data_IF_292616387008
#
_entry.id   IF_292616387008
#
_cell.length_a   1.000
_cell.length_b   1.000
_cell.length_c   1.000
_cell.angle_alpha   90.00
_cell.angle_beta   90.00
_cell.angle_gamma   90.00
#
_symmetry.space_group_name_H-M   'P 1'
#
loop_
_entity.id
_entity.type
_entity.pdbx_description
1 polymer ?
#
# COMPACT_ATOMS: atom_id res chain seq x y z
N UNK A 1 -16.60 15.05 -2.63
CA UNK A 1 -18.08 14.43 -3.16
C UNK A 1 -18.75 13.17 -2.19
N UNK A 2 -19.75 13.13 -1.80
CA UNK A 2 -19.99 11.44 -1.30
C UNK A 2 -20.52 10.60 -2.55
N UNK A 3 -19.35 9.37 -2.42
CA UNK A 3 -19.69 8.37 -3.45
C UNK A 3 -21.15 8.19 -3.76
N UNK A 4 -21.20 7.93 -5.21
CA UNK A 4 -22.29 7.11 -5.82
C UNK A 4 -22.70 6.04 -5.30
N UNK A 5 -23.96 5.77 -5.26
CA UNK A 5 -24.66 4.71 -5.09
C UNK A 5 -24.06 3.32 -5.56
N UNK A 6 -23.37 3.29 -7.03
CA UNK A 6 -23.14 2.60 -7.77
C UNK A 6 -21.25 1.87 -7.31
N UNK A 7 -20.75 3.43 -6.82
CA UNK A 7 -19.68 2.82 -5.92
C UNK A 7 -19.25 2.42 -4.90
N UNK A 8 -20.91 2.65 -3.80
CA UNK A 8 -21.17 1.78 -2.74
C UNK A 8 -21.15 0.23 -3.21
N UNK A 9 -22.05 0.46 -3.69
CA UNK A 9 -22.37 -1.13 -4.28
C UNK A 9 -21.53 -1.61 -4.39
N UNK A 10 -20.10 -1.46 -5.43
CA UNK A 10 -19.01 -1.74 -5.71
C UNK A 10 -17.90 -2.17 -4.81
N UNK A 11 -17.99 -1.21 -3.72
CA UNK A 11 -16.91 -1.05 -2.82
C UNK A 11 -17.61 -2.45 -2.18
N UNK A 12 -19.24 -2.79 -1.54
CA UNK A 12 -19.37 -3.82 -0.69
C UNK A 12 -19.19 -5.01 -1.34
N UNK A 13 -19.46 -5.30 -3.10
CA UNK A 13 -19.15 -6.35 -3.67
C UNK A 13 -18.01 -6.90 -3.81
N UNK A 14 -16.99 -6.48 -4.37
CA UNK A 14 -15.33 -6.14 -4.60
C UNK A 14 -14.60 -5.91 -4.13
N UNK A 15 -14.78 -4.94 -2.57
CA UNK A 15 -13.61 -4.64 -1.73
C UNK A 15 -12.96 -3.56 -1.89
N UNK A 16 -13.06 -3.12 -3.38
CA UNK A 16 -12.43 -1.84 -3.81
C UNK A 16 -13.10 -0.92 -4.40
N UNK A 17 -12.59 0.58 -4.53
CA UNK A 17 -13.33 1.66 -5.54
C UNK A 17 -12.34 2.01 -6.43
N UNK A 18 -12.46 2.63 -7.62
CA UNK A 18 -11.66 3.76 -8.26
C UNK A 18 -12.50 5.04 -7.93
N UNK A 19 -10.90 6.30 -7.60
CA UNK A 19 -11.54 7.68 -7.64
C UNK A 19 -10.36 8.26 -8.90
N UNK A 20 -11.72 8.47 -10.12
CA UNK A 20 -10.86 9.18 -11.00
C UNK A 20 -10.17 10.20 -10.57
N UNK A 21 -8.73 10.77 -11.29
CA UNK A 21 -8.10 12.06 -11.38
C UNK A 21 -7.87 12.95 -9.77
N UNK A 22 -7.67 11.88 -9.30
CA UNK A 22 -7.74 12.68 -7.45
C UNK A 22 -6.29 13.08 -7.17
N UNK A 23 -5.01 13.71 -7.82
CA UNK A 23 -4.32 14.14 -7.29
C UNK A 23 -3.78 15.17 -8.79
N UNK A 24 -3.71 16.30 -8.05
CA UNK A 24 -3.20 17.33 -8.92
C UNK A 24 -1.93 17.21 -9.83
N UNK A 25 -2.27 17.56 -11.22
CA UNK A 25 -1.04 17.08 -11.96
C UNK A 25 0.37 17.85 -11.79
N UNK A 26 0.25 19.30 -10.81
CA UNK A 26 0.99 19.63 -10.60
C UNK A 26 1.75 19.09 -9.67
N UNK A 27 1.26 18.36 -8.81
CA UNK A 27 1.85 17.55 -7.47
C UNK A 27 2.90 16.70 -7.95
N UNK A 28 2.05 15.55 -9.42
CA UNK A 28 2.82 14.51 -9.58
C UNK A 28 3.81 15.12 -10.31
N UNK A 29 3.93 16.15 -11.47
CA UNK A 29 4.80 16.59 -12.11
C UNK A 29 6.18 16.86 -11.19
N UNK A 30 5.99 17.68 -9.81
CA UNK A 30 6.97 18.24 -9.08
C UNK A 30 7.68 16.97 -8.26
N UNK A 31 6.56 16.13 -7.98
CA UNK A 31 7.21 14.64 -6.94
C UNK A 31 8.00 13.74 -8.02
N UNK A 32 7.94 13.54 -9.19
CA UNK A 32 8.34 12.81 -10.53
C UNK A 32 9.77 13.23 -11.18
N UNK A 33 9.77 15.07 -10.58
CA UNK A 33 10.89 15.51 -11.48
C UNK A 33 12.11 15.19 -11.35
N UNK A 34 12.01 14.63 -9.34
CA UNK A 34 13.57 14.02 -9.28
C UNK A 34 13.60 12.36 -8.90
N UNK A 35 12.89 11.79 -9.37
CA UNK A 35 12.58 10.45 -9.14
C UNK A 35 14.18 9.87 -9.75
N UNK A 36 14.58 10.08 -11.15
CA UNK A 36 15.83 9.06 -11.44
C UNK A 36 17.29 9.82 -10.84
N UNK A 37 17.08 11.09 -10.63
CA UNK A 37 18.18 11.37 -9.85
C UNK A 37 18.32 10.81 -8.88
N UNK A 38 17.05 10.61 -7.62
CA UNK A 38 17.21 9.76 -6.74
C UNK A 38 17.41 8.34 -6.66
N UNK A 39 16.90 7.92 -7.74
CA UNK A 39 17.36 6.27 -8.16
C UNK A 39 19.06 6.22 -8.94
N UNK A 40 19.41 7.48 -9.26
CA UNK A 40 20.58 7.13 -9.70
C UNK A 40 20.86 6.85 -11.04
N UNK A 41 19.80 6.62 -11.59
CA UNK A 41 19.61 5.68 -12.95
C UNK A 41 19.23 7.00 -14.04
N UNK A 42 19.32 6.63 -15.70
CA UNK A 42 19.17 7.21 -16.52
C UNK A 42 17.71 6.53 -17.24
N UNK A 43 16.87 7.56 -17.21
CA UNK A 43 15.61 7.59 -17.52
C UNK A 43 15.56 6.91 -19.20
N UNK A 44 16.37 7.38 -20.44
CA UNK A 44 16.44 7.01 -21.40
C UNK A 44 17.27 5.78 -21.85
N UNK A 45 17.94 5.13 -20.58
CA UNK A 45 18.88 4.22 -20.29
C UNK A 45 18.62 2.70 -19.44
N UNK A 46 17.92 2.18 -20.19
CA UNK A 46 17.30 1.04 -19.32
C UNK A 46 18.45 0.43 -19.02
N UNK A 47 19.80 0.19 -19.61
CA UNK A 47 20.37 -0.80 -19.11
C UNK A 47 21.34 -0.20 -17.42
N UNK A 48 20.73 1.26 -17.25
CA UNK A 48 20.68 1.38 -15.45
C UNK A 48 19.95 1.51 -14.93
N UNK A 49 19.00 0.43 -15.23
CA UNK A 49 17.93 -0.27 -14.06
C UNK A 49 17.79 -1.27 -13.32
N UNK A 50 19.21 -1.31 -12.63
CA UNK A 50 19.90 -2.38 -11.90
C UNK A 50 18.34 -3.14 -11.15
N UNK A 51 17.26 -2.93 -10.73
CA UNK A 51 15.94 -3.73 -10.18
C UNK A 51 15.22 -3.46 -10.86
N UNK A 52 14.51 -4.61 -10.74
CA UNK A 52 12.48 -4.99 -11.75
C UNK A 52 11.77 -3.88 -10.47
N UNK A 53 11.72 -3.82 -9.40
CA UNK A 53 11.12 -3.21 -8.48
C UNK A 53 12.00 -2.60 -7.60
N UNK A 54 11.31 -1.43 -7.03
CA UNK A 54 11.46 -0.44 -6.34
C UNK A 54 11.32 0.01 -5.11
N UNK A 55 11.22 0.33 -4.01
CA UNK A 55 10.40 0.72 -2.99
C UNK A 55 11.15 1.53 -2.48
N UNK A 56 11.11 3.47 -2.88
CA UNK A 56 11.80 4.21 -2.46
C UNK A 56 10.99 4.67 -1.18
N UNK A 57 11.89 5.41 -0.30
CA UNK A 57 11.76 6.20 1.04
C UNK A 57 10.99 7.45 0.69
N UNK A 58 10.33 7.86 1.85
CA UNK A 58 9.78 9.28 1.83
C UNK A 58 10.47 10.57 1.96
N UNK A 59 10.28 11.36 1.21
CA UNK A 59 11.67 12.31 1.07
C UNK A 59 10.52 13.39 1.56
N UNK A 60 9.39 13.95 1.03
CA UNK A 60 8.07 14.70 1.22
C UNK A 60 7.01 14.29 1.72
N UNK A 61 5.96 15.18 2.35
CA UNK A 61 4.86 14.61 2.53
C UNK A 61 3.87 15.75 2.53
N UNK A 62 2.61 15.55 2.38
CA UNK A 62 1.74 16.85 2.23
C UNK A 62 0.15 16.25 3.32
N UNK A 63 -0.59 16.67 3.83
CA UNK A 63 -1.80 16.39 4.22
C UNK A 63 -2.70 15.74 3.43
N UNK A 64 -3.23 14.78 3.37
CA UNK A 64 -3.83 14.10 2.41
C UNK A 64 -5.50 14.91 2.01
N UNK A 65 -5.79 15.42 2.96
CA UNK A 65 -6.74 16.47 2.44
C UNK A 65 -6.63 17.43 1.32
N UNK A 66 -5.06 17.81 1.37
CA UNK A 66 -4.83 18.89 0.24
C UNK A 66 -4.16 18.07 -0.37
N UNK A 67 -3.42 16.85 -0.54
CA UNK A 67 -3.15 15.80 -1.39
C UNK A 67 -3.92 15.41 -2.52
N UNK A 68 -5.07 14.86 -1.95
CA UNK A 68 -6.32 14.24 -3.25
C UNK A 68 -7.66 14.22 -2.16
N UNK A 69 -8.31 15.49 -1.78
CA UNK A 69 -9.40 15.78 -1.77
C UNK A 69 -10.32 14.91 -1.91
N UNK A 70 -10.99 14.88 -3.01
CA UNK A 70 -12.10 13.94 -3.25
C UNK A 70 -11.68 12.29 -2.81
N UNK A 71 -10.77 11.79 -2.85
CA UNK A 71 -10.18 10.42 -2.47
C UNK A 71 -10.38 10.35 -0.87
N UNK A 72 -9.96 11.63 -0.02
CA UNK A 72 -9.75 11.74 1.62
C UNK A 72 -11.75 11.72 1.68
N UNK A 73 -12.35 12.54 0.72
CA UNK A 73 -13.87 12.65 1.51
C UNK A 73 -14.24 11.03 0.92
N UNK A 74 -14.06 10.23 0.23
CA UNK A 74 -14.52 8.79 0.11
C UNK A 74 -13.90 8.47 1.13
N UNK A 75 -12.63 8.35 1.07
CA UNK A 75 -11.92 7.50 2.26
C UNK A 75 -12.98 7.55 3.94
N UNK A 76 -13.07 8.85 3.73
CA UNK A 76 -13.55 9.46 5.02
C UNK A 76 -15.55 7.96 5.28
N UNK A 77 -16.16 8.85 4.16
CA UNK A 77 -17.58 7.96 4.13
C UNK A 77 -17.48 6.18 3.86
N UNK A 78 -16.12 5.81 3.85
CA UNK A 78 -16.14 4.39 3.89
C UNK A 78 -15.80 3.78 5.12
N UNK A 79 -15.16 4.63 6.03
CA UNK A 79 -14.93 4.21 7.32
C UNK A 79 -15.58 5.17 8.54
N UNK A 80 -17.18 5.73 8.25
CA UNK A 80 -18.10 5.95 8.65
C UNK A 80 -17.52 7.69 9.23
N UNK A 81 -16.55 8.56 8.41
CA UNK A 81 -16.49 9.15 9.28
C UNK A 81 -14.60 10.03 9.54
N UNK A 82 -14.59 11.49 9.05
CA UNK A 82 -13.15 11.92 9.93
C UNK A 82 -12.79 11.66 10.92
N UNK A 83 -13.86 11.87 11.86
CA UNK A 83 -13.34 11.68 13.80
C UNK A 83 -13.15 9.99 13.93
N UNK A 84 -13.49 9.29 12.95
CA UNK A 84 -12.75 7.69 12.97
C UNK A 84 -11.75 7.94 12.71
N UNK A 85 -11.19 8.28 11.80
CA UNK A 85 -9.79 7.95 11.14
C UNK A 85 -8.71 8.85 12.68
N UNK A 86 -7.26 7.82 12.82
CA UNK A 86 -6.26 8.13 13.58
C UNK A 86 -6.34 9.77 13.16
N UNK A 87 -5.71 10.45 14.26
CA UNK A 87 -5.53 11.69 14.11
C UNK A 87 -4.00 11.92 13.45
N UNK A 88 -3.00 10.96 13.76
CA UNK A 88 -1.83 10.97 13.63
C UNK A 88 -1.19 10.06 12.73
N UNK A 89 -1.33 8.87 12.66
CA UNK A 89 -0.59 8.48 11.40
C UNK A 89 -1.48 8.18 10.23
N UNK A 90 -0.92 8.21 9.18
CA UNK A 90 -1.27 7.93 7.96
C UNK A 90 -2.08 9.66 7.61
N UNK A 91 -2.08 10.67 8.00
CA UNK A 91 -2.59 11.80 7.54
C UNK A 91 -1.62 12.63 7.39
N UNK A 92 -0.53 11.97 6.27
CA UNK A 92 0.03 12.36 5.52
C UNK A 92 0.24 11.90 4.16
N UNK A 93 -0.04 11.83 2.85
CA UNK A 93 0.79 11.17 1.60
C UNK A 93 1.84 11.85 1.35
N UNK A 94 2.99 11.05 0.76
CA UNK A 94 4.24 11.05 0.77
C UNK A 94 5.03 10.33 -1.07
N UNK A 95 5.73 10.44 -1.40
CA UNK A 95 6.72 10.48 -2.43
C UNK A 95 7.28 8.89 -2.18
N UNK A 96 6.78 8.03 -0.93
CA UNK A 96 7.37 6.67 -0.87
C UNK A 96 7.02 6.07 -1.97
N UNK A 97 7.70 6.17 -3.54
CA UNK A 97 7.02 5.38 -4.58
C UNK A 97 7.64 4.01 -4.74
N UNK A 98 6.19 3.57 -5.15
CA UNK A 98 6.69 1.88 -5.49
C UNK A 98 6.40 1.56 -6.82
N UNK A 99 7.53 1.07 -7.56
CA UNK A 99 8.04 1.12 -9.01
C UNK A 99 8.30 0.04 -9.57
N UNK A 100 7.55 -0.48 -10.61
CA UNK A 100 7.50 -1.57 -11.04
C UNK A 100 8.19 -1.05 -12.40
N UNK A 101 9.62 -1.53 -12.78
CA UNK A 101 10.16 -1.38 -14.28
C UNK A 101 9.81 -2.67 -15.03
N UNK A 102 9.71 -3.74 -14.26
CA UNK A 102 9.64 -4.72 -15.62
C UNK A 102 10.93 -5.17 -15.82
N UNK A 103 11.38 -5.91 -16.66
CA UNK A 103 12.15 -6.26 -17.58
C UNK A 103 12.41 -6.81 -19.07
N UNK A 104 13.62 -6.96 -19.62
CA UNK A 104 13.62 -7.03 -21.63
C UNK A 104 13.56 -8.64 -21.18
N UNK A 105 13.38 -9.68 -20.22
CA UNK A 105 12.82 -10.73 -20.26
C UNK A 105 11.23 -10.88 -19.99
N UNK A 106 10.36 -9.85 -19.54
CA UNK A 106 9.11 -10.21 -19.38
C UNK A 106 8.30 -9.62 -20.53
N UNK A 107 9.36 -9.10 -21.25
CA UNK A 107 8.70 -8.67 -22.76
C UNK A 107 8.14 -9.69 -23.58
N UNK A 108 9.27 -10.87 -23.25
CA UNK A 108 8.96 -11.98 -23.95
C UNK A 108 8.47 -13.22 -23.43
N UNK A 109 8.33 -13.28 -22.34
CA UNK A 109 7.21 -14.28 -21.99
C UNK A 109 6.23 -13.51 -20.90
N UNK A 110 5.49 -15.24 -20.92
CA UNK A 110 3.77 -14.69 -19.71
C UNK A 110 4.08 -14.96 -18.46
N UNK A 111 3.44 -13.81 -17.54
CA UNK A 111 3.50 -14.26 -16.60
C UNK A 111 2.19 -15.71 -15.93
N UNK A 112 3.10 -15.47 -14.68
CA UNK A 112 1.64 -16.93 -14.25
C UNK A 112 0.39 -16.60 -14.26
N UNK A 113 -0.66 -17.68 -14.14
CA UNK A 113 -1.88 -17.03 -13.94
C UNK A 113 -1.84 -16.55 -12.08
N UNK A 114 -3.55 -15.29 -12.01
CA UNK A 114 -3.17 -14.64 -11.36
C UNK A 114 -2.88 -15.52 -9.41
N UNK A 115 -3.54 -16.69 -9.92
CA UNK A 115 -4.06 -17.96 -8.50
C UNK A 115 -1.85 -18.34 -7.85
N UNK A 116 -1.36 -18.22 -9.39
CA UNK A 116 -0.04 -19.09 -8.98
C UNK A 116 1.17 -18.03 -8.70
N UNK A 117 0.67 -16.14 -8.44
CA UNK A 117 1.62 -15.30 -8.54
C UNK A 117 2.11 -15.38 -6.92
N UNK A 118 3.07 -14.55 -6.68
CA UNK A 118 3.49 -14.36 -5.17
C UNK A 118 3.37 -13.40 -4.63
N UNK A 119 3.74 -13.23 -3.55
CA UNK A 119 3.88 -12.07 -2.94
C UNK A 119 2.06 -11.44 -2.36
N UNK A 120 1.07 -12.25 -2.66
CA UNK A 120 -0.36 -11.82 -2.40
C UNK A 120 -0.28 -11.52 -0.47
N UNK A 121 -0.81 -10.64 -0.53
CA UNK A 121 -0.56 -9.74 1.30
C UNK A 121 -1.96 -9.16 0.93
N UNK A 122 -2.03 -8.72 2.42
CA UNK A 122 -2.91 -7.20 2.86
C UNK A 122 -1.68 -6.80 3.65
N UNK A 123 -2.13 -5.24 3.24
CA UNK A 123 -0.74 -4.60 4.19
C UNK A 123 -0.81 -4.33 5.58
N UNK A 124 -0.27 -5.07 6.61
CA UNK A 124 -0.61 -5.40 7.93
C UNK A 124 0.91 -5.73 9.20
N UNK A 125 1.82 -5.46 8.26
CA UNK A 125 3.43 -5.91 8.80
C UNK A 125 3.41 -5.22 10.18
N UNK A 126 2.93 -3.97 10.47
CA UNK A 126 2.92 -3.50 11.95
C UNK A 126 1.83 -3.25 12.71
N UNK A 127 0.91 -4.22 13.06
CA UNK A 127 0.18 -4.45 13.80
C UNK A 127 0.27 -6.28 13.81
N UNK A 128 -0.66 -6.93 15.02
CA UNK A 128 -1.50 -8.00 15.42
C UNK A 128 -3.00 -7.91 14.19
N UNK A 129 -3.09 -8.71 13.61
CA UNK A 129 -4.15 -8.95 12.54
C UNK A 129 -5.34 -9.34 13.30
N UNK A 130 -6.27 -8.43 13.60
CA UNK A 130 -8.22 -9.37 13.97
C UNK A 130 -9.07 -9.35 12.66
N UNK A 131 -10.05 -9.80 13.02
CA UNK A 131 -11.18 -9.42 12.60
C UNK A 131 -11.72 -8.21 12.24
N UNK A 132 -11.56 -7.50 13.71
CA UNK A 132 -12.22 -6.15 13.58
C UNK A 132 -10.49 -5.16 13.68
N UNK A 133 -9.75 -5.18 13.34
CA UNK A 133 -8.47 -4.32 13.32
C UNK A 133 -8.61 -3.40 12.26
N UNK A 134 -8.43 -2.00 13.68
CA UNK A 134 -7.98 -0.80 13.02
C UNK A 134 -7.10 -0.50 12.82
N UNK A 135 -5.76 -0.74 12.70
CA UNK A 135 -4.41 -0.63 11.93
C UNK A 135 -4.08 -0.63 10.80
N UNK A 136 -5.35 -0.94 9.76
CA UNK A 136 -5.42 -0.97 8.05
C UNK A 136 -6.53 -0.86 7.75
N UNK A 137 -7.98 0.08 7.95
CA UNK A 137 -8.91 0.23 7.47
C UNK A 137 -8.98 0.05 5.64
N UNK A 138 -8.48 0.71 5.17
CA UNK A 138 -7.68 0.87 3.91
C UNK A 138 -6.72 1.23 3.13
N UNK A 139 -6.10 -0.04 2.10
CA UNK A 139 -5.30 0.37 1.57
C UNK A 139 -5.26 1.55 0.20
N UNK A 140 -4.61 2.55 0.55
CA UNK A 140 -4.53 2.91 -0.57
C UNK A 140 -3.61 3.07 -1.96
N UNK A 141 -4.29 3.19 -2.81
CA UNK A 141 -2.99 2.97 -4.49
C UNK A 141 -3.13 4.59 -5.26
N UNK A 142 -2.24 5.11 -5.06
CA UNK A 142 -2.19 6.63 -5.61
C UNK A 142 -1.23 6.14 -7.35
N UNK A 143 -1.77 6.32 -8.32
CA UNK A 143 -1.28 6.41 -9.29
C UNK A 143 -0.63 7.53 -10.17
N UNK A 144 1.16 7.34 -10.07
CA UNK A 144 1.90 8.51 -10.80
C UNK A 144 2.23 8.54 -12.07
N UNK A 145 1.60 7.43 -12.56
CA UNK A 145 1.95 7.27 -14.03
C UNK A 145 0.90 6.10 -14.11
N UNK A 146 0.58 6.42 -15.87
CA UNK A 146 -0.15 5.42 -16.55
C UNK A 146 -0.36 4.53 -16.27
N UNK A 147 -1.00 3.59 -16.04
CA UNK A 147 -1.15 1.53 -16.05
C UNK A 147 -1.87 1.12 -16.97
N UNK A 148 -0.95 0.92 -18.40
CA UNK A 148 -2.12 0.19 -18.98
C UNK A 148 -2.30 -1.60 -18.91
N UNK A 149 -3.17 -2.21 -19.68
CA UNK A 149 -3.07 -2.99 -19.18
C UNK A 149 -0.96 -4.21 -19.81
N UNK A 150 -1.17 -5.07 -19.24
CA UNK A 150 0.00 -5.41 -19.29
C UNK A 150 1.16 -4.20 -18.40
N UNK A 151 0.85 -3.70 -17.99
CA UNK A 151 1.91 -2.79 -17.28
C UNK A 151 2.21 -2.73 -15.99
N UNK A 152 2.46 -3.95 -15.43
CA UNK A 152 2.35 -4.33 -14.11
C UNK A 152 1.67 -3.66 -13.43
N UNK A 153 0.10 -3.54 -13.07
CA UNK A 153 -0.96 -2.93 -12.46
C UNK A 153 -0.82 -4.23 -11.36
N UNK A 154 -1.66 -3.96 -10.16
CA UNK A 154 -1.58 -4.46 -8.61
C UNK A 154 -2.78 -5.31 -9.08
N UNK A 155 -2.67 -6.83 -9.10
CA UNK A 155 -3.87 -7.51 -8.72
C UNK A 155 -4.55 -7.29 -7.72
N UNK A 156 -6.13 -8.01 -7.81
CA UNK A 156 -6.82 -7.85 -6.72
C UNK A 156 -7.57 -9.21 -6.65
N UNK A 157 -7.49 -9.72 -5.20
CA UNK A 157 -8.26 -11.14 -5.58
C UNK A 157 -9.88 -10.51 -4.62
N UNK A 158 -10.77 -10.62 -5.66
CA UNK A 158 -12.29 -9.70 -4.99
C UNK A 158 -12.75 -10.92 -4.25
N UNK A 159 -12.65 -12.36 -4.47
CA UNK A 159 -13.24 -13.29 -3.38
C UNK A 159 -12.72 -13.84 -2.24
N UNK A 160 -10.86 -13.20 -2.50
CA UNK A 160 -10.31 -14.04 -1.43
C UNK A 160 -10.49 -12.95 0.06
N UNK A 161 -11.16 -11.46 0.20
CA UNK A 161 -11.93 -11.45 1.41
C UNK A 161 -12.44 -12.29 2.12
N UNK A 162 -13.46 -13.10 1.20
CA UNK A 162 -14.25 -14.23 2.26
C UNK A 162 -13.55 -15.55 2.96
N UNK A 163 -12.19 -15.69 2.40
CA UNK A 163 -11.56 -16.91 2.76
C UNK A 163 -10.44 -15.79 3.94
N UNK A 164 -10.21 -15.06 4.51
CA UNK A 164 -9.53 -14.13 5.12
C UNK A 164 -10.08 -13.90 6.04
N UNK A 165 -11.21 -13.44 6.07
CA UNK A 165 -12.22 -12.35 7.18
C UNK A 165 -13.06 -14.02 7.78
N UNK A 166 -13.27 -15.30 7.45
CA UNK A 166 -13.69 -16.54 8.01
C UNK A 166 -12.88 -17.33 8.95
N UNK A 167 -11.45 -16.81 8.28
CA UNK A 167 -9.91 -17.56 8.89
C UNK A 167 -10.37 -16.38 10.22
N UNK A 168 -10.15 -15.07 10.55
CA UNK A 168 -9.47 -14.11 11.36
C UNK A 168 -11.00 -14.21 11.88
N UNK A 169 -12.05 -14.71 11.94
CA UNK A 169 -13.26 -15.04 12.72
C UNK A 169 -13.05 -16.05 13.66
N UNK A 170 -12.63 -17.08 12.84
CA UNK A 170 -12.27 -19.10 13.43
C UNK A 170 -10.88 -18.53 14.61
N UNK A 171 -10.55 -17.20 14.37
CA UNK A 171 -9.00 -17.69 14.96
C UNK A 171 -8.99 -15.66 15.98
N UNK A 172 -9.90 -15.68 16.59
CA UNK A 172 -9.65 -14.76 17.46
C UNK A 172 -8.57 -14.11 18.49
N UNK A 173 -7.26 -15.42 18.22
CA UNK A 173 -5.79 -15.08 19.00
C UNK A 173 -5.07 -14.10 17.88
N UNK A 174 -5.91 -13.60 16.78
CA UNK A 174 -5.07 -12.76 15.73
C UNK A 174 -3.70 -13.27 14.88
N UNK A 175 -3.26 -12.82 14.21
CA UNK A 175 -2.41 -13.12 13.29
C UNK A 175 -1.06 -12.11 13.48
N UNK A 176 -0.14 -13.14 13.76
CA UNK A 176 1.40 -12.07 13.87
C UNK A 176 2.36 -11.91 12.65
N UNK A 177 2.39 -10.67 12.32
CA UNK A 177 3.47 -10.88 11.13
C UNK A 177 4.71 -11.46 10.87
N UNK A 178 5.04 -12.38 10.01
CA UNK A 178 3.81 -12.71 8.24
C UNK A 178 3.04 -13.62 8.41
N UNK A 179 2.27 -13.50 7.55
CA UNK A 179 1.64 -14.85 7.47
C UNK A 179 0.91 -14.61 5.79
N UNK A 180 1.90 -14.43 5.23
CA UNK A 180 1.76 -14.57 3.50
C UNK A 180 1.26 -16.13 2.89
N UNK A 181 1.89 -17.19 4.00
CA UNK A 181 1.61 -18.45 3.45
C UNK A 181 0.14 -18.86 4.13
N UNK A 182 -0.98 -17.98 4.77
CA UNK A 182 -1.98 -18.23 4.58
C UNK A 182 -3.07 -17.76 3.72
N UNK A 183 -2.65 -16.51 3.06
CA UNK A 183 -3.06 -16.37 2.19
C UNK A 183 -2.79 -16.66 1.24
N UNK A 184 -1.73 -17.11 0.75
CA UNK A 184 -1.46 -18.49 -0.30
C UNK A 184 -2.68 -19.46 -0.83
N UNK A 185 -2.88 -19.90 0.34
CA UNK A 185 -3.82 -20.78 0.72
C UNK A 185 -5.46 -20.73 -0.03
N UNK A 186 -5.59 -19.49 0.55
CA UNK A 186 -6.93 -18.92 0.20
C UNK A 186 -6.92 -18.32 -1.18
N UNK A 187 -6.20 -17.94 -1.65
CA UNK A 187 -5.48 -17.83 -3.18
C UNK A 187 -6.26 -18.54 -4.33
N UNK A 188 -5.36 -19.66 -3.72
CA UNK A 188 -5.31 -20.50 -4.97
C UNK A 188 -7.04 -21.44 -5.32
N UNK A 189 -8.05 -20.92 -4.32
CA UNK A 189 -9.48 -21.30 -4.56
C UNK A 189 -9.81 -20.48 -5.07
N UNK A 190 -9.56 -18.80 -4.87
CA UNK A 190 -10.16 -17.82 -5.88
C UNK A 190 -10.28 -18.02 -6.91
N UNK A 191 -11.14 -17.34 -7.93
CA UNK A 191 -11.93 -17.45 -9.00
C UNK A 191 -11.85 -15.66 -9.83
N UNK A 192 -12.01 -14.59 -8.59
CA UNK A 192 -12.44 -13.66 -9.25
C UNK A 192 -11.08 -12.51 -8.87
N UNK A 193 -10.31 -12.66 -10.01
CA UNK A 193 -9.45 -11.47 -10.34
C UNK A 193 -9.38 -10.20 -11.10
N UNK A 194 -9.17 -9.00 -10.80
CA UNK A 194 -8.85 -7.77 -11.66
C UNK A 194 -7.51 -7.40 -11.17
N UNK A 195 -6.81 -6.80 -12.64
CA UNK A 195 -5.74 -6.25 -12.54
C UNK A 195 -6.13 -4.44 -12.23
N UNK A 196 -5.05 -3.98 -11.95
CA UNK A 196 -5.56 -2.32 -11.90
C UNK A 196 -5.30 -1.78 -13.40
N UNK A 197 -5.98 -0.91 -13.88
CA UNK A 197 -5.97 0.08 -15.21
C UNK A 197 -5.64 1.30 -14.71
N UNK A 198 -4.99 1.86 -15.07
CA UNK A 198 -5.49 3.46 -14.66
C UNK A 198 -4.67 4.14 -15.83
N UNK A 199 -5.32 5.99 -15.37
CA UNK A 199 -4.46 6.79 -15.46
C UNK A 199 -3.74 7.80 -14.51
N UNK A 200 -2.82 8.20 -15.25
CA UNK A 200 -1.93 9.16 -13.57
C UNK A 200 -3.20 10.48 -13.20
N UNK A 201 -2.72 10.31 -11.92
CA UNK A 201 -3.92 11.34 -10.72
C UNK A 201 -4.52 10.07 -10.47
N UNK A 202 -5.09 8.58 -10.73
CA UNK A 202 -6.15 8.03 -10.39
C UNK A 202 -5.82 7.56 -9.44
N UNK A 203 -6.76 7.13 -8.45
CA UNK A 203 -6.85 6.53 -6.88
C UNK A 203 -7.61 5.69 -6.78
N UNK A 204 -7.21 4.31 -6.11
CA UNK A 204 -8.00 3.46 -5.96
C UNK A 204 -7.60 2.82 -4.54
N UNK A 205 -9.07 2.88 -3.87
CA UNK A 205 -9.12 2.79 -2.02
C UNK A 205 -9.72 1.42 -2.04
N UNK A 206 -8.94 0.67 -1.37
CA UNK A 206 -8.73 -1.12 -0.97
C UNK A 206 -9.19 -1.10 0.13
N UNK A 207 -10.36 -2.17 0.93
CA UNK A 207 -10.36 -2.58 1.65
C UNK A 207 -9.16 -3.45 2.50
N UNK A 208 -9.12 -2.86 3.62
CA UNK A 208 -7.45 -3.44 4.28
C UNK A 208 -7.63 -4.62 4.30
N UNK A 209 -8.55 -5.60 4.35
CA UNK A 209 -8.78 -6.77 3.98
C UNK A 209 -8.78 -8.01 2.32
N UNK A 210 -8.29 -6.83 1.65
CA UNK A 210 -8.63 -7.07 0.25
C UNK A 210 -7.16 -7.59 -0.33
N UNK A 211 -6.70 -8.90 -0.27
CA UNK A 211 -6.03 -9.71 -0.85
C UNK A 211 -5.72 -8.93 -2.43
N UNK A 212 -4.16 -8.65 -2.06
CA UNK A 212 -3.37 -8.06 -3.11
C UNK A 212 -2.16 -8.42 -3.70
N UNK A 213 -1.57 -8.31 -5.11
CA UNK A 213 -0.10 -8.66 -5.66
C UNK A 213 0.18 -7.79 -6.84
N UNK A 214 1.17 -7.29 -6.78
CA UNK A 214 1.76 -6.18 -8.22
C UNK A 214 2.19 -7.73 -9.01
N UNK A 215 1.37 -6.87 -10.15
CA UNK A 215 1.52 -7.82 -11.10
C UNK A 215 2.54 -7.41 -12.42
N UNK A 216 3.15 -8.82 -12.99
CA UNK A 216 4.20 -8.31 -14.30
C UNK A 216 4.37 -7.16 -14.96
N UNK A 217 5.09 -6.32 -14.94
CA UNK A 217 5.26 -5.29 -15.85
C UNK A 217 5.99 -5.61 -17.43
N UNK A 218 5.29 -6.00 -18.35
CA UNK A 218 5.52 -6.62 -19.51
C UNK A 218 6.22 -5.46 -20.45
N UNK A 219 5.78 -4.62 -20.17
CA UNK A 219 6.07 -3.24 -21.38
C UNK A 219 7.09 -2.82 -20.99
N UNK A 220 7.98 -3.23 -19.88
CA UNK A 220 9.34 -1.89 -18.98
C UNK A 220 9.71 -0.75 -18.90
N UNK A 221 8.59 -0.32 -18.54
CA UNK A 221 8.35 1.11 -18.30
C UNK A 221 8.53 1.43 -17.28
N UNK A 222 8.73 2.66 -16.37
CA UNK A 222 8.78 2.68 -15.21
C UNK A 222 6.98 2.94 -14.33
N UNK A 223 6.82 2.27 -14.01
CA UNK A 223 5.65 2.11 -13.33
C UNK A 223 5.23 2.54 -12.25
N UNK A 224 5.09 3.75 -11.82
CA UNK A 224 4.87 4.31 -10.19
C UNK A 224 3.78 4.79 -9.43
N UNK A 225 3.52 4.25 -8.19
CA UNK A 225 2.40 4.16 -7.49
C UNK A 225 2.97 4.61 -5.92
N UNK A 226 2.34 4.89 -5.11
CA UNK A 226 2.23 5.37 -3.55
C UNK A 226 1.38 4.00 -3.25
N UNK A 227 1.29 3.52 -1.78
CA UNK A 227 0.39 2.70 -1.23
C UNK A 227 0.03 2.90 0.40
N UNK A 228 -0.37 4.29 0.75
CA UNK A 228 -0.17 4.37 1.70
C UNK A 228 -1.89 3.76 2.77
N UNK A 229 -1.76 4.13 3.51
CA UNK A 229 -3.31 3.09 4.82
C UNK A 229 -4.15 4.29 5.51
N UNK A 230 -5.19 3.60 5.41
CA UNK A 230 -5.98 4.44 6.41
C UNK A 230 -6.16 3.90 7.97
N UNK A 231 -5.72 4.18 8.79
CA UNK A 231 -5.82 3.60 10.37
C UNK A 231 -6.91 4.39 10.98
N UNK A 232 -7.49 3.49 12.01
CA UNK A 232 -8.29 4.36 12.92
C UNK A 232 -8.49 4.23 13.92
N UNK A 233 -9.07 5.02 14.75
CA UNK A 233 -8.76 4.84 16.34
C UNK A 233 -9.07 3.87 16.83
N UNK A 234 -10.66 3.50 16.43
CA UNK A 234 -11.00 2.37 17.30
C UNK A 234 -11.44 1.28 16.28
N UNK A 235 -11.43 0.05 17.08
CA UNK A 235 -11.41 -1.16 15.90
C UNK A 235 -13.10 -1.08 15.63
N UNK A 236 -12.90 -1.95 14.51
CA UNK A 236 -14.57 -1.99 13.63
C UNK A 236 -15.22 -2.79 14.71
N UNK A 237 -16.22 -1.99 14.51
CA UNK A 237 -17.93 -2.33 15.46
C UNK A 237 -18.53 -3.48 14.69
N UNK A 238 -18.45 -4.48 14.91
CA UNK A 238 -19.22 -5.38 14.19
C UNK A 238 -20.91 -6.21 15.05
N UNK A 239 -21.25 -5.37 16.28
CA UNK A 239 -21.96 -5.60 16.61
C UNK A 239 -22.78 -4.12 16.70
N UNK A 240 -23.38 -3.67 16.08
CA UNK A 240 -24.69 -2.35 16.27
C UNK A 240 -25.52 -3.01 16.18
N UNK A 241 -26.94 -2.51 17.94
CA UNK A 241 -28.11 -2.39 17.51
C UNK A 241 -28.62 -1.68 16.56
N UNK A 242 -28.51 -0.40 16.40
CA UNK A 242 -29.14 0.24 15.22
C UNK A 242 -29.17 -0.06 13.75
N UNK A 243 -27.49 -1.23 13.35
CA UNK A 243 -27.97 -1.84 12.07
C UNK A 243 -26.53 -0.75 11.22
N UNK A 244 -26.91 0.43 11.87
CA UNK A 244 -25.97 1.49 10.98
C UNK A 244 -24.55 0.92 11.42
N UNK A 245 -24.16 0.07 9.97
CA UNK A 245 -22.74 -0.35 9.78
C UNK A 245 -22.09 0.72 8.76
N UNK A 246 -20.76 1.00 9.20
CA UNK A 246 -19.70 1.34 7.68
C UNK A 246 -19.85 0.81 6.65
N UNK A 247 -19.01 1.14 5.47
CA UNK A 247 -19.08 0.46 4.79
C UNK A 247 -17.91 -0.66 4.70
N UNK A 248 -16.71 -0.44 5.09
CA UNK A 248 -16.19 -1.12 5.56
C UNK A 248 -16.35 -2.65 6.84
N UNK A 249 -17.59 -2.14 7.45
CA UNK A 249 -17.65 -3.46 8.60
C UNK A 249 -18.83 -4.32 7.83
N UNK A 250 -19.09 -3.56 6.75
CA UNK A 250 -20.66 -4.17 6.04
C UNK A 250 -19.86 -5.60 5.22
N UNK A 251 -18.69 -5.00 4.54
CA UNK A 251 -17.79 -5.86 3.59
C UNK A 251 -17.08 -7.41 4.96
N UNK A 252 -17.33 -6.86 5.45
CA UNK A 252 -16.62 -8.08 6.37
C UNK A 252 -17.78 -8.67 6.65
N UNK A 253 -19.16 -8.11 7.06
CA UNK A 253 -20.56 -8.67 7.77
C UNK A 253 -20.37 -9.61 6.58
N UNK A 254 -20.73 -9.12 5.53
CA UNK A 254 -21.35 -9.77 4.34
C UNK A 254 -20.11 -11.06 3.96
N UNK A 255 -18.96 -10.82 3.87
CA UNK A 255 -18.34 -11.96 3.80
C UNK A 255 -18.00 -13.20 5.01
N UNK A 256 -18.58 -13.00 6.26
CA UNK A 256 -19.39 -14.00 6.94
C UNK A 256 -20.69 -14.13 6.64
N UNK A 257 -21.80 -13.73 6.24
CA UNK A 257 -22.90 -13.88 5.85
C UNK A 257 -23.62 -13.55 6.82
N UNK A 258 -23.59 -12.77 8.02
CA UNK A 258 -24.34 -12.47 8.83
C UNK A 258 -24.37 -11.08 9.10
N UNK A 259 -25.49 -10.91 9.84
CA UNK A 259 -26.06 -9.39 10.05
C UNK A 259 -25.24 -8.39 11.40
N UNK A 260 -24.74 -9.55 12.35
CA UNK A 260 -23.99 -8.74 13.29
C UNK A 260 -22.61 -10.32 13.84
N UNK A 261 -22.07 -9.71 14.54
CA UNK A 261 -20.98 -10.76 15.30
C UNK A 261 -20.90 -10.27 16.72
N UNK A 262 -21.99 -10.10 17.69
CA UNK A 262 -21.77 -10.13 19.11
C UNK A 262 -21.00 -10.66 19.80
N UNK A 263 -20.45 -11.99 19.22
CA UNK A 263 -19.79 -13.23 20.15
C UNK A 263 -18.10 -12.57 20.09
N UNK A 264 -17.82 -12.21 18.97
CA UNK A 264 -16.39 -11.75 18.53
C UNK A 264 -15.40 -11.10 19.70
N UNK A 265 -14.58 -11.63 20.17
CA UNK A 265 -13.88 -11.04 21.10
C UNK A 265 -12.60 -11.46 20.42
N UNK A 266 -11.27 -10.34 20.69
CA UNK A 266 -10.06 -11.14 20.94
C UNK A 266 -9.72 -11.28 21.96
N UNK A 267 -8.84 -12.64 21.61
CA UNK A 267 -8.02 -13.20 22.93
C UNK A 267 -6.86 -13.25 23.29
N UNK A 268 -6.28 -12.12 22.53
CA UNK A 268 -4.93 -11.74 22.91
C UNK A 268 -4.96 -9.95 22.40
N UNK A 269 -4.41 -9.12 23.31
CA UNK A 269 -3.85 -8.30 23.48
C UNK A 269 -3.32 -7.58 21.86
N UNK A 270 -4.11 -6.28 21.39
CA UNK A 270 -3.58 -5.31 20.29
C UNK A 270 -2.64 -4.92 20.21
N UNK A 271 -1.48 -5.24 19.21
CA UNK A 271 -0.29 -4.93 19.37
C UNK A 271 -0.08 -4.29 18.05
N UNK A 272 0.85 -3.68 18.17
CA UNK A 272 1.80 -2.51 17.07
C UNK A 272 3.23 -3.26 17.01
N UNK A 273 3.63 -3.33 15.64
CA UNK A 273 5.19 -3.79 15.48
C UNK A 273 6.06 -2.52 14.93
N UNK A 274 6.87 -2.39 14.69
CA UNK A 274 8.09 -1.75 14.00
C UNK A 274 7.94 -2.43 12.62
N UNK A 275 7.87 -1.17 11.57
CA UNK A 275 7.68 -2.23 9.93
C UNK A 275 8.97 -2.75 9.47
N UNK A 276 8.83 -4.07 9.18
CA UNK A 276 10.00 -5.16 8.60
C UNK A 276 10.60 -4.35 7.93
N UNK A 277 10.30 -3.20 7.11
CA UNK A 277 10.85 -2.34 5.64
C UNK A 277 12.35 -1.19 6.52
N UNK A 278 11.75 -0.61 7.99
CA UNK A 278 12.81 0.32 8.52
C UNK A 278 13.89 -0.02 8.27
N UNK A 279 14.68 -0.85 8.64
CA UNK A 279 16.37 -1.08 8.24
C UNK A 279 16.63 -0.66 6.62
N UNK A 280 16.00 -1.44 6.02
CA UNK A 280 16.26 -0.78 4.53
C UNK A 280 16.21 0.79 3.92
N UNK A 281 14.95 1.39 4.89
CA UNK A 281 14.83 2.37 4.12
C UNK A 281 16.02 3.48 4.77
N UNK A 282 16.40 3.28 5.66
CA UNK A 282 17.46 4.34 5.84
C UNK A 282 18.32 4.39 5.38
N UNK A 283 19.23 3.27 4.86
CA UNK A 283 20.39 3.06 4.13
C UNK A 283 20.21 3.93 2.44
N UNK A 284 18.76 3.27 1.87
CA UNK A 284 18.38 3.78 1.23
C UNK A 284 18.27 5.88 1.17
N UNK A 285 17.79 5.94 2.22
CA UNK A 285 16.92 8.00 2.39
C UNK A 285 18.73 8.28 2.57
N UNK A 286 19.57 7.69 3.17
CA UNK A 286 21.15 8.11 2.89
C UNK A 286 21.59 8.17 1.33
N UNK A 287 21.67 7.23 0.97
CA UNK A 287 21.98 6.98 -0.83
C UNK A 287 21.31 7.81 -1.82
N UNK A 288 19.87 8.24 -1.12
CA UNK A 288 19.01 9.33 -2.14
C UNK A 288 19.23 10.70 -1.96
N UNK A 289 19.74 10.93 -0.77
CA UNK A 289 19.95 11.88 -0.02
C UNK A 289 21.37 12.88 -0.69
N UNK A 290 22.62 12.54 -0.88
CA UNK A 290 24.05 12.06 -1.39
C UNK A 290 23.81 12.58 -2.92
N UNK A 291 22.61 11.66 -3.47
CA UNK A 291 22.45 11.77 -4.86
C UNK A 291 21.71 13.30 -5.11
N UNK A 292 20.60 13.88 -4.43
CA UNK A 292 19.75 14.77 -4.23
C UNK A 292 20.92 16.44 -4.17
N UNK A 293 21.92 15.79 -3.39
CA UNK A 293 22.45 17.14 -3.04
C UNK A 293 23.34 17.43 -3.96
N UNK A 294 23.97 16.21 -4.47
CA UNK A 294 24.88 16.49 -5.19
C UNK A 294 24.87 16.68 -7.02
N UNK A 295 23.40 16.48 -7.05
CA UNK A 295 22.85 17.04 -8.38
C UNK A 295 22.36 18.60 -8.13
N UNK A 296 22.08 19.18 -6.87
CA UNK A 296 21.66 20.58 -6.60
C UNK A 296 22.69 21.08 -7.32
N UNK A 297 23.88 20.56 -6.33
CA UNK A 297 25.34 21.41 -6.73
C UNK A 297 25.94 21.34 -7.73
N UNK A 298 25.90 20.42 -8.39
CA UNK A 298 26.06 20.48 -9.89
C UNK A 298 25.54 21.47 -10.81
N UNK A 299 23.88 21.72 -10.65
CA UNK A 299 23.21 22.50 -11.06
C UNK A 299 23.44 24.39 -10.44
N UNK A 300 24.09 24.17 -9.37
CA UNK A 300 24.39 25.44 -8.88
C UNK A 300 23.19 25.91 -8.20
N UNK A 301 22.42 24.58 -7.25
CA UNK A 301 21.17 25.24 -6.56
C UNK A 301 21.48 25.39 -5.67
N UNK A 302 21.14 25.92 -4.28
CA UNK A 302 21.03 25.95 -3.33
C UNK A 302 20.43 24.93 -2.05
N UNK A 303 21.35 24.78 -1.00
CA UNK A 303 21.03 22.93 -0.31
C UNK A 303 19.63 22.87 -0.63
N UNK A 304 18.76 24.18 -0.24
CA UNK A 304 17.04 24.63 0.23
C UNK A 304 16.32 24.02 -1.12
N UNK A 305 17.10 23.94 -2.13
CA UNK A 305 16.07 22.98 -3.48
C UNK A 305 15.83 21.59 -2.86
N UNK A 306 16.75 21.02 -1.96
CA UNK A 306 16.68 20.00 -2.21
C UNK A 306 15.30 19.65 -1.01
N UNK A 307 14.24 19.25 -1.71
CA UNK A 307 12.89 18.97 -0.81
C UNK A 307 13.20 17.34 -0.01
N UNK A 308 13.40 17.73 0.89
CA UNK A 308 13.34 16.54 2.09
C UNK A 308 13.64 16.79 3.75
N UNK A 309 12.69 15.85 3.93
CA UNK A 309 11.93 16.09 5.58
C UNK A 309 13.56 15.46 6.40
N UNK A 310 14.24 14.58 6.08
CA UNK A 310 15.42 14.67 6.56
C UNK A 310 16.79 15.87 6.72
N UNK A 311 16.27 16.56 5.65
CA UNK A 311 16.99 17.79 5.88
C UNK A 311 16.47 18.82 6.67
N UNK A 312 15.11 18.97 7.23
CA UNK A 312 14.70 20.03 7.78
C UNK A 312 14.65 19.74 9.50
N UNK A 313 15.56 19.32 9.78
CA UNK A 313 16.13 19.04 11.11
C UNK A 313 15.56 17.62 12.07
N UNK A 314 15.98 17.59 13.26
CA UNK A 314 15.70 16.51 14.10
C UNK A 314 14.09 16.15 14.23
N UNK A 315 13.45 17.64 15.26
CA UNK A 315 12.25 17.49 15.21
C UNK A 315 11.24 17.38 14.36
N UNK A 316 11.38 17.29 12.67
CA UNK A 316 10.99 17.16 11.72
C UNK A 316 10.65 15.77 11.27
N UNK A 317 12.03 14.99 11.51
CA UNK A 317 12.26 14.05 11.49
C UNK A 317 11.49 13.03 12.42
N UNK A 318 11.18 13.51 13.90
CA UNK A 318 11.01 12.48 14.84
C UNK A 318 9.41 12.74 14.45
N UNK A 319 8.53 13.76 14.20
CA UNK A 319 7.21 14.01 13.31
C UNK A 319 7.15 13.24 12.51
N UNK A 320 7.60 13.13 11.64
CA UNK A 320 8.20 12.00 10.47
C UNK A 320 8.05 10.62 10.72
N UNK A 321 8.80 10.64 11.84
CA UNK A 321 8.62 8.88 12.36
C UNK A 321 7.55 8.59 13.37
N UNK A 322 6.72 9.41 13.59
CA UNK A 322 5.49 9.01 14.77
C UNK A 322 4.12 9.23 13.82
N UNK A 323 3.91 9.60 12.45
CA UNK A 323 3.11 9.76 11.65
C UNK A 323 3.33 8.66 10.93
N UNK A 324 4.25 8.14 10.64
CA UNK A 324 4.20 6.16 9.81
C UNK A 324 4.80 5.51 10.67
N UNK A 325 4.46 5.32 12.12
CA UNK A 325 4.51 4.30 13.33
C UNK A 325 5.84 3.62 13.46
N UNK A 326 7.02 4.54 12.87
CA UNK A 326 8.25 4.15 12.83
C UNK A 326 8.91 4.36 14.80
N UNK A 327 8.41 4.55 15.31
CA UNK A 327 8.78 4.87 17.01
C UNK A 327 7.80 4.54 17.74
N UNK A 328 7.26 3.31 16.89
CA UNK A 328 6.85 2.03 17.58
C UNK A 328 7.33 0.95 18.39
N UNK A 329 7.69 0.06 19.74
CA UNK A 329 8.23 -0.70 20.13
C UNK A 329 8.25 -1.36 18.59
N UNK A 330 9.43 -2.36 18.79
CA UNK A 330 9.38 -3.69 18.01
C UNK A 330 8.51 -5.00 18.41
N UNK A 331 7.91 -5.81 17.97
CA UNK A 331 7.03 -6.69 18.48
C UNK A 331 8.45 -7.71 18.61
N UNK A 332 7.62 -9.02 19.22
CA UNK A 332 8.62 -9.65 19.87
C UNK A 332 9.49 -10.39 18.32
N UNK A 333 10.40 -10.73 18.62
CA UNK A 333 11.94 -10.64 17.79
C UNK A 333 11.45 -10.35 16.22
N UNK A 334 12.53 -9.53 15.77
CA UNK A 334 12.45 -9.31 14.34
C UNK A 334 12.82 -10.38 13.95
N UNK A 335 11.28 -10.35 12.69
CA UNK A 335 11.66 -11.85 11.87
C UNK A 335 12.45 -10.77 10.77
N UNK A 336 14.02 -11.57 10.44
CA UNK A 336 14.98 -11.13 9.83
C UNK A 336 14.53 -11.80 8.28
N UNK A 337 14.36 -10.68 7.54
CA UNK A 337 14.11 -10.56 6.43
C UNK A 337 15.59 -10.42 5.77
N UNK A 338 15.83 -11.15 4.95
CA UNK A 338 17.18 -10.81 3.60
C UNK A 338 16.01 -9.92 3.11
N UNK A 339 16.96 -8.99 2.17
CA UNK A 339 16.98 -8.15 1.28
C UNK A 339 16.14 -8.95 0.10
N UNK A 340 16.70 -10.48 -0.05
CA UNK A 340 15.46 -11.09 -1.18
C UNK A 340 13.93 -11.66 -0.54
N UNK A 341 14.38 -11.67 0.59
CA UNK A 341 12.83 -12.54 1.05
C UNK A 341 11.71 -11.23 1.05
N UNK A 342 11.96 -10.07 1.15
CA UNK A 342 11.25 -9.08 0.87
C UNK A 342 11.03 -8.30 -0.66
N UNK A 343 11.84 -8.36 -1.82
CA UNK A 343 11.60 -8.26 -2.45
C UNK A 343 11.29 -9.26 -3.58
N UNK A 344 10.77 -10.24 -3.22
CA UNK A 344 10.09 -11.18 -3.43
C UNK A 344 8.77 -10.53 -4.60
N UNK A 345 9.58 -10.33 -6.22
CA UNK A 345 8.79 -9.73 -6.89
C UNK A 345 8.15 -11.48 -7.88
N UNK A 346 7.03 -11.07 -8.47
CA UNK A 346 6.32 -11.85 -9.41
C UNK A 346 6.90 -12.11 -10.56
N UNK A 347 8.50 -10.98 -10.89
CA UNK A 347 9.22 -10.66 -11.82
C UNK A 347 10.13 -11.95 -11.98
N UNK A 348 10.30 -12.61 -10.93
CA UNK A 348 11.71 -13.73 -10.47
C UNK A 348 11.42 -14.49 -12.27
N UNK A 349 12.78 -14.82 -12.87
CA UNK A 349 12.50 -15.99 -13.90
C UNK A 349 11.81 -17.32 -12.97
N UNK A 350 11.51 -18.39 -13.86
CA UNK A 350 11.11 -19.61 -13.37
C UNK A 350 12.57 -20.40 -12.53
N UNK A 351 12.61 -21.06 -12.36
CA UNK A 351 13.88 -21.33 -11.64
C UNK A 351 14.80 -22.49 -12.89
N UNK A 352 14.27 -22.58 -13.67
CA UNK A 352 15.00 -23.61 -14.33
C UNK A 352 15.82 -22.48 -15.95
N UNK A 353 15.61 -21.22 -15.34
CA UNK A 353 16.07 -20.26 -16.08
C UNK A 353 17.18 -19.56 -15.25
N UNK A 354 17.91 -20.11 -13.99
CA UNK A 354 18.83 -19.66 -13.77
C UNK A 354 20.18 -20.17 -13.73
#
# INVERSE_FOLDING_TARGET
MPLTQAQRDHFLEHGWIKIPNTIPQSIIDEWMENIWVRLGWDENDKSTWEEEYVKMPRHREIPVQEFCPAAWEAMCELVGGEDKIDPVRERYHGDQFIINFGSDYWNKHESRPPQELTGWHHDNDWYRQFLDSSGNALTIVHCFTDVPPRGGGTWLAEDGIEGIVKYLYDHPEGLDPPFEKILHKHIKDCKKFVQIEAKAGDTFILHGLLPHTHGVNHLHFARVITNPHVNMTDPFNLDRPDGDYTLCERVILRALGKDSVPEYRPTRERKRYHPRTAPFKRARIEAELKRMIKYAQIKGLPLSSVNSIYLQGEDAIKVHEARNGYDQPHGPGPIAYSRNDYFWVNSEPPPDIQ
#
